data_IF_044879059457
#
_entry.id   IF_044879059457
#
_cell.length_a   1.000
_cell.length_b   1.000
_cell.length_c   1.000
_cell.angle_alpha   90.00
_cell.angle_beta   90.00
_cell.angle_gamma   90.00
#
_symmetry.space_group_name_H-M   'P 1'
#
loop_
_entity.id
_entity.type
_entity.pdbx_description
1 polymer ?
#
# COMPACT_ATOMS: atom_id res chain seq x y z
N UNK A 1 5.92 -4.31 25.98
CA UNK A 1 6.23 -4.96 24.98
C UNK A 1 6.79 -3.63 24.20
N UNK A 2 5.95 -2.89 23.21
CA UNK A 2 6.58 -1.99 22.31
C UNK A 2 7.54 -1.11 22.80
N UNK A 3 8.26 -0.71 24.36
CA UNK A 3 9.47 -0.34 25.10
C UNK A 3 10.62 -1.55 24.61
N UNK A 4 10.24 -2.64 25.02
CA UNK A 4 11.36 -3.36 25.25
C UNK A 4 11.39 -3.88 23.66
N UNK A 5 11.10 -4.08 22.85
CA UNK A 5 10.99 -4.35 21.46
C UNK A 5 10.27 -3.39 20.71
N UNK A 6 11.56 -2.56 20.02
CA UNK A 6 10.99 -1.47 19.55
C UNK A 6 10.26 -1.76 17.84
N UNK A 7 10.92 -2.68 17.18
CA UNK A 7 11.03 -3.32 16.05
C UNK A 7 9.41 -4.51 16.08
N UNK A 8 9.14 -4.93 17.00
CA UNK A 8 7.36 -5.27 16.62
C UNK A 8 6.29 -3.89 17.25
N UNK A 9 5.62 -4.48 16.29
CA UNK A 9 4.22 -3.90 16.03
C UNK A 9 3.19 -4.69 16.81
N UNK A 10 2.23 -3.86 16.86
CA UNK A 10 0.99 -4.10 17.42
C UNK A 10 -0.50 -3.77 17.10
N UNK A 11 -1.55 -4.91 16.30
CA UNK A 11 -2.71 -4.48 16.14
C UNK A 11 -3.86 -5.05 16.69
N UNK A 12 -4.59 -4.56 17.08
CA UNK A 12 -6.16 -5.01 17.42
C UNK A 12 -7.39 -5.50 16.38
N UNK A 13 -7.35 -6.53 15.99
CA UNK A 13 -8.11 -6.95 15.23
C UNK A 13 -9.54 -6.48 15.50
N UNK A 14 -10.84 -6.41 14.92
CA UNK A 14 -12.37 -6.38 14.96
C UNK A 14 -13.08 -7.76 15.56
N UNK A 15 -12.24 -8.57 15.61
CA UNK A 15 -12.39 -9.89 16.82
C UNK A 15 -12.08 -9.72 17.99
N UNK A 16 -11.49 -8.87 17.91
CA UNK A 16 -10.55 -8.72 19.52
C UNK A 16 -9.69 -9.60 20.05
N UNK A 17 -9.05 -10.15 18.90
CA UNK A 17 -7.68 -10.98 18.60
C UNK A 17 -6.40 -9.97 18.89
N UNK A 18 -5.24 -9.80 19.74
CA UNK A 18 -4.13 -9.42 19.77
C UNK A 18 -3.23 -9.79 18.72
N UNK A 19 -2.90 -8.99 16.98
CA UNK A 19 -2.16 -9.62 16.80
C UNK A 19 -0.51 -8.46 16.52
N UNK A 20 0.63 -9.73 16.59
CA UNK A 20 2.48 -8.72 16.98
C UNK A 20 2.70 -9.17 15.53
N UNK A 21 3.13 -8.21 14.62
CA UNK A 21 4.05 -7.90 13.61
C UNK A 21 5.32 -8.13 14.43
N UNK A 22 6.99 -8.94 13.57
CA UNK A 22 7.97 -9.34 13.78
C UNK A 22 8.61 -9.20 12.50
N UNK A 23 10.04 -9.23 12.81
CA UNK A 23 10.78 -9.30 11.53
C UNK A 23 11.09 -10.70 10.73
N UNK A 24 10.87 -11.68 12.24
CA UNK A 24 11.13 -13.03 11.71
C UNK A 24 10.65 -14.02 13.12
N UNK A 25 10.24 -15.17 12.94
CA UNK A 25 10.16 -16.42 13.66
C UNK A 25 10.74 -16.01 15.26
N UNK A 26 11.79 -16.28 15.44
CA UNK A 26 12.65 -16.12 16.37
C UNK A 26 12.49 -15.18 17.08
N UNK A 27 12.48 -13.67 16.66
CA UNK A 27 12.16 -12.44 17.29
C UNK A 27 10.64 -12.64 18.18
N UNK A 28 9.87 -13.19 17.46
CA UNK A 28 8.23 -13.65 17.57
C UNK A 28 8.23 -13.86 18.75
N UNK A 29 9.23 -15.55 18.77
CA UNK A 29 9.41 -16.56 19.81
C UNK A 29 9.67 -15.80 21.10
N UNK A 30 11.23 -15.07 20.89
CA UNK A 30 11.56 -14.34 22.35
C UNK A 30 10.38 -12.95 22.51
N UNK A 31 10.10 -12.20 21.69
CA UNK A 31 8.93 -11.88 22.17
C UNK A 31 7.77 -12.28 23.41
N UNK A 32 7.49 -13.04 22.95
CA UNK A 32 5.85 -14.40 23.23
C UNK A 32 6.72 -15.14 24.56
N UNK A 33 8.13 -15.50 24.55
CA UNK A 33 8.39 -16.04 25.44
C UNK A 33 8.78 -14.92 26.88
N UNK A 34 8.77 -13.81 26.65
CA UNK A 34 9.11 -12.55 28.06
C UNK A 34 7.47 -12.09 28.33
N UNK A 35 6.59 -12.15 27.25
CA UNK A 35 5.21 -11.84 27.69
C UNK A 35 4.67 -12.77 28.26
N UNK A 36 4.89 -14.16 28.14
CA UNK A 36 4.33 -15.78 29.48
C UNK A 36 4.95 -15.21 30.63
N UNK A 37 6.38 -15.17 30.67
CA UNK A 37 7.46 -15.55 31.94
C UNK A 37 7.79 -14.26 32.64
N UNK A 38 7.62 -13.41 31.95
CA UNK A 38 8.08 -12.15 32.50
C UNK A 38 6.94 -11.12 32.76
N UNK A 39 6.16 -10.84 31.98
CA UNK A 39 5.41 -9.31 31.59
C UNK A 39 3.57 -10.00 31.53
N UNK A 40 3.34 -11.12 31.95
CA UNK A 40 2.26 -11.60 31.90
C UNK A 40 1.68 -12.71 33.21
N UNK A 41 0.85 -12.66 34.11
CA UNK A 41 0.28 -13.84 35.05
C UNK A 41 -0.67 -14.47 34.36
N UNK A 42 -1.48 -14.32 33.18
CA UNK A 42 -2.71 -14.50 32.55
C UNK A 42 -1.86 -15.74 31.56
N UNK A 43 -2.40 -17.15 31.22
CA UNK A 43 -2.31 -17.54 30.07
C UNK A 43 -2.63 -17.06 28.80
N UNK A 44 -1.75 -16.99 27.88
CA UNK A 44 -1.78 -16.66 26.64
C UNK A 44 -2.15 -17.45 25.92
N UNK A 45 -2.95 -17.46 24.44
CA UNK A 45 -3.13 -18.57 23.75
C UNK A 45 -2.59 -18.05 22.25
N UNK A 46 -1.85 -18.62 22.05
CA UNK A 46 -1.14 -18.28 20.40
C UNK A 46 -1.54 -19.26 18.93
N UNK A 47 -1.79 -18.45 17.96
CA UNK A 47 -2.13 -18.88 17.19
C UNK A 47 -0.43 -19.29 16.39
N UNK A 48 -0.51 -20.36 15.67
CA UNK A 48 1.04 -20.13 14.55
C UNK A 48 1.35 -19.09 13.74
N UNK A 49 2.42 -18.77 13.69
CA UNK A 49 2.68 -17.14 13.19
C UNK A 49 2.63 -17.60 11.47
N UNK A 50 2.34 -16.46 10.96
CA UNK A 50 2.13 -16.64 9.44
C UNK A 50 2.55 -15.14 9.09
N UNK A 51 2.89 -15.48 7.56
CA UNK A 51 3.34 -14.70 6.89
C UNK A 51 2.29 -13.86 6.11
N UNK A 52 3.06 -12.17 6.27
CA UNK A 52 1.83 -11.38 5.85
C UNK A 52 2.07 -11.29 4.26
N UNK A 53 0.73 -11.05 3.59
CA UNK A 53 0.45 -10.43 2.20
C UNK A 53 0.17 -9.57 2.04
N UNK A 54 0.44 -9.13 0.50
CA UNK A 54 0.00 -7.84 0.29
C UNK A 54 -0.81 -8.04 -0.83
N UNK A 55 -2.04 -6.95 -0.97
CA UNK A 55 -2.75 -6.82 -2.55
C UNK A 55 -2.62 -6.17 -3.77
N UNK A 56 -2.21 -6.47 -4.74
CA UNK A 56 -1.75 -5.89 -5.89
C UNK A 56 -2.79 -5.84 -7.33
N UNK A 57 -2.51 -5.51 -7.75
CA UNK A 57 -3.07 -5.38 -9.46
C UNK A 57 -2.00 -5.49 -10.81
N UNK A 58 -2.56 -6.84 -11.30
CA UNK A 58 -2.12 -6.73 -12.66
C UNK A 58 -2.27 -5.71 -13.99
N UNK A 59 -3.51 -5.26 -14.23
CA UNK A 59 -4.11 -4.53 -15.61
C UNK A 59 -4.97 -3.58 -14.89
N UNK A 60 -5.30 -2.41 -15.70
CA UNK A 60 -5.08 -1.01 -15.51
C UNK A 60 -7.19 -1.75 -15.36
N UNK A 61 -7.70 -1.09 -14.69
CA UNK A 61 -9.55 -1.20 -14.33
C UNK A 61 -10.26 -0.69 -15.67
N UNK A 62 -10.95 -2.37 -15.85
CA UNK A 62 -11.82 -2.14 -17.16
C UNK A 62 -12.88 -1.15 -17.49
N UNK A 63 -13.07 -0.49 -16.40
CA UNK A 63 -14.56 0.21 -16.46
C UNK A 63 -13.95 1.71 -15.58
N UNK A 64 -14.20 2.94 -15.54
CA UNK A 64 -14.38 3.86 -14.67
C UNK A 64 -15.14 3.63 -13.57
N UNK A 65 -14.58 3.48 -12.54
CA UNK A 65 -15.33 3.48 -11.24
C UNK A 65 -15.78 4.73 -10.72
N UNK A 66 -17.14 5.16 -10.38
CA UNK A 66 -17.74 5.49 -9.26
C UNK A 66 -18.25 5.24 -8.13
N UNK A 67 -18.51 5.89 -6.95
CA UNK A 67 -18.94 6.29 -6.10
C UNK A 67 -19.39 7.32 -6.10
N UNK A 68 -21.34 7.32 -4.93
CA UNK A 68 -21.75 8.50 -4.82
C UNK A 68 -21.60 8.84 -3.18
N UNK A 69 -21.57 9.86 -2.32
CA UNK A 69 -21.56 10.12 -1.06
C UNK A 69 -23.03 9.76 -0.75
N UNK A 70 -23.37 9.03 0.72
CA UNK A 70 -24.85 9.11 0.79
C UNK A 70 -26.04 9.94 0.76
N UNK A 71 -25.49 11.42 1.11
CA UNK A 71 -26.01 12.39 1.03
C UNK A 71 -26.64 12.81 -0.35
N UNK A 72 -25.87 12.05 -1.37
CA UNK A 72 -26.01 11.85 -3.00
C UNK A 72 -25.57 13.23 -3.59
N UNK A 73 -25.17 14.36 -2.87
CA UNK A 73 -24.51 15.52 -3.07
C UNK A 73 -22.64 15.39 -3.74
N UNK A 74 -22.37 14.41 -3.71
CA UNK A 74 -20.87 14.32 -4.12
C UNK A 74 -21.00 12.88 -5.24
N UNK A 75 -20.08 12.94 -5.75
CA UNK A 75 -19.85 12.01 -6.98
C UNK A 75 -18.23 11.46 -6.78
N UNK A 76 -17.28 10.99 -7.16
CA UNK A 76 -16.07 10.97 -7.29
C UNK A 76 -15.70 9.33 -8.22
N UNK A 77 -14.92 9.48 -9.37
CA UNK A 77 -14.71 8.53 -9.90
C UNK A 77 -13.23 8.18 -10.51
N UNK A 78 -12.53 6.94 -10.11
CA UNK A 78 -11.20 6.53 -10.17
C UNK A 78 -11.14 5.67 -11.00
N UNK A 79 -9.97 5.19 -11.56
CA UNK A 79 -9.46 3.89 -12.03
C UNK A 79 -8.23 4.15 -11.32
N UNK A 80 -7.55 2.19 -11.24
CA UNK A 80 -6.55 2.25 -10.42
C UNK A 80 -6.08 1.04 -11.48
N UNK A 81 -4.33 1.29 -11.88
CA UNK A 81 -3.63 0.96 -12.78
C UNK A 81 -2.41 0.22 -11.79
N UNK A 82 -1.41 -0.94 -11.99
CA UNK A 82 -0.21 -1.33 -11.69
C UNK A 82 0.78 -0.07 -11.46
N UNK A 83 1.62 0.00 -10.57
CA UNK A 83 2.69 1.23 -10.44
C UNK A 83 3.70 0.42 -11.74
N UNK A 84 4.67 1.69 -12.12
CA UNK A 84 5.63 1.59 -13.18
C UNK A 84 6.50 0.47 -11.91
N UNK A 85 7.84 -0.44 -12.44
CA UNK A 85 8.52 -1.05 -11.74
C UNK A 85 9.52 -0.57 -11.16
N UNK A 86 9.68 -0.80 -10.02
CA UNK A 86 11.13 -0.43 -9.37
C UNK A 86 10.29 0.79 -8.10
N UNK A 87 9.35 1.73 -8.71
CA UNK A 87 9.00 3.02 -8.15
C UNK A 87 8.45 2.57 -6.72
N UNK A 88 7.87 1.52 -6.51
CA UNK A 88 7.62 1.67 -4.78
C UNK A 88 8.92 0.93 -4.21
N UNK A 89 9.89 0.57 -4.77
CA UNK A 89 11.17 0.08 -3.85
C UNK A 89 11.78 1.78 -3.76
N UNK A 90 11.98 2.40 -4.88
CA UNK A 90 12.44 3.44 -4.61
C UNK A 90 11.92 4.50 -3.58
N UNK A 91 10.88 4.18 -3.60
CA UNK A 91 9.81 5.51 -2.40
C UNK A 91 9.90 4.39 -0.62
N UNK A 92 9.77 3.15 -0.90
CA UNK A 92 9.91 2.81 0.11
C UNK A 92 11.77 2.45 0.90
N UNK A 93 12.34 2.86 -0.04
CA UNK A 93 14.19 2.58 0.50
C UNK A 93 14.51 4.33 0.66
N UNK A 94 13.14 5.30 0.53
CA UNK A 94 13.31 6.58 1.01
C UNK A 94 13.98 7.59 -0.31
N UNK A 95 14.21 6.40 -1.40
CA UNK A 95 15.31 7.42 -1.88
C UNK A 95 14.41 8.26 -3.11
N UNK A 96 12.78 8.49 -3.00
CA UNK A 96 11.70 9.80 -3.40
C UNK A 96 11.16 10.16 -1.70
N UNK A 97 11.47 11.11 -1.82
CA UNK A 97 10.42 11.77 -0.67
C UNK A 97 9.14 12.83 -1.13
N UNK A 98 8.26 13.07 -0.76
CA UNK A 98 7.01 14.14 -0.96
C UNK A 98 7.68 15.47 -0.65
N UNK A 99 8.61 15.32 0.52
CA UNK A 99 9.18 16.89 0.53
C UNK A 99 10.09 17.58 -0.20
N UNK A 100 10.80 16.66 -1.13
CA UNK A 100 11.42 17.43 -2.33
C UNK A 100 10.67 18.64 -2.84
N UNK A 101 11.71 19.66 -3.34
CA UNK A 101 11.35 20.44 -4.45
C UNK A 101 10.39 20.08 -5.64
N UNK A 102 9.41 20.90 -6.02
CA UNK A 102 8.88 20.45 -7.19
C UNK A 102 9.40 19.97 -8.39
N UNK A 103 10.79 20.91 -8.31
CA UNK A 103 11.43 20.58 -9.71
C UNK A 103 12.40 19.50 -9.66
N UNK A 104 12.87 19.36 -8.13
CA UNK A 104 13.56 18.11 -8.54
C UNK A 104 12.55 16.64 -8.46
N UNK A 105 11.30 16.19 -7.84
CA UNK A 105 10.88 15.54 -7.72
C UNK A 105 9.96 15.47 -9.25
N UNK A 106 9.93 16.23 -10.12
CA UNK A 106 9.53 16.44 -11.72
C UNK A 106 10.68 15.82 -12.68
N UNK A 107 11.70 16.12 -12.26
CA UNK A 107 13.27 15.88 -13.01
C UNK A 107 13.67 14.25 -12.47
N UNK A 108 13.60 13.79 -11.24
CA UNK A 108 13.53 12.16 -11.33
C UNK A 108 12.62 11.25 -11.65
N UNK A 109 11.39 11.76 -11.62
CA UNK A 109 9.94 11.04 -12.65
C UNK A 109 10.29 10.71 -14.09
N UNK A 110 10.43 12.03 -14.57
CA UNK A 110 11.01 12.18 -15.85
C UNK A 110 12.01 11.59 -16.66
N UNK A 111 12.68 11.22 -15.58
CA UNK A 111 14.45 10.85 -16.05
C UNK A 111 14.19 9.23 -15.67
N UNK A 112 13.93 8.78 -14.64
CA UNK A 112 13.78 7.27 -13.89
C UNK A 112 12.61 6.80 -14.82
N UNK A 113 11.31 7.12 -14.76
CA UNK A 113 9.65 6.86 -14.88
C UNK A 113 9.09 7.39 -15.71
N UNK A 114 9.80 7.98 -17.10
CA UNK A 114 9.21 8.80 -18.17
C UNK A 114 7.87 9.37 -18.08
N UNK A 115 7.85 9.92 -16.58
CA UNK A 115 6.44 10.81 -15.71
C UNK A 115 6.35 11.74 -17.27
N UNK A 116 5.10 12.17 -17.71
CA UNK A 116 5.08 13.15 -18.03
C UNK A 116 5.31 14.87 -17.50
N UNK A 117 5.62 16.04 -17.27
CA UNK A 117 5.32 17.49 -16.69
C UNK A 117 4.17 17.59 -15.67
N UNK A 118 2.79 16.86 -16.34
CA UNK A 118 2.01 16.85 -16.39
C UNK A 118 1.14 15.91 -14.93
N UNK A 119 1.56 14.75 -15.17
CA UNK A 119 1.49 13.52 -14.43
C UNK A 119 2.06 14.36 -13.26
N UNK A 120 3.32 14.36 -13.20
CA UNK A 120 4.18 14.98 -12.30
C UNK A 120 3.34 15.94 -11.05
N UNK A 121 2.69 16.96 -11.76
CA UNK A 121 2.09 18.11 -11.04
C UNK A 121 0.51 17.81 -10.51
N UNK A 122 -0.30 16.86 -11.18
CA UNK A 122 -1.26 15.59 -10.61
C UNK A 122 -1.06 15.09 -9.69
N UNK A 123 0.30 15.08 -8.89
CA UNK A 123 0.37 14.21 -7.87
C UNK A 123 0.00 14.26 -6.80
N UNK A 124 -0.63 13.41 -6.09
CA UNK A 124 -1.43 14.23 -4.91
C UNK A 124 -0.44 13.54 -3.58
N UNK A 125 -0.50 12.27 -3.42
CA UNK A 125 -0.13 11.96 -1.93
C UNK A 125 0.47 10.18 -2.24
N UNK A 126 1.53 9.74 -1.53
CA UNK A 126 1.59 8.15 -1.51
C UNK A 126 0.76 7.47 -0.33
N UNK A 127 0.18 5.91 -0.34
CA UNK A 127 0.16 5.42 0.33
C UNK A 127 0.04 4.56 0.74
N UNK A 128 0.16 3.37 2.04
CA UNK A 128 -0.88 3.63 3.46
C UNK A 128 -0.30 5.03 4.14
N UNK A 129 1.05 5.05 4.05
CA UNK A 129 1.89 6.26 4.51
C UNK A 129 1.97 7.27 4.24
N UNK A 130 3.25 7.88 4.25
CA UNK A 130 3.98 9.45 3.53
C UNK A 130 4.66 9.08 2.52
N UNK A 131 5.48 7.51 3.04
CA UNK A 131 6.47 6.41 1.76
C UNK A 131 5.88 5.39 1.94
N UNK A 132 4.52 4.99 1.33
CA UNK A 132 3.87 3.85 0.81
C UNK A 132 4.27 3.81 -0.30
N UNK A 133 4.06 2.37 -1.22
CA UNK A 133 4.36 1.94 -2.15
C UNK A 133 3.03 2.31 -2.81
N UNK A 134 2.10 2.90 -2.78
CA UNK A 134 1.08 3.12 -3.58
C UNK A 134 1.41 5.20 -3.85
N UNK A 135 -0.06 5.20 -5.36
CA UNK A 135 0.58 6.74 -5.49
C UNK A 135 -1.19 7.01 -6.15
N UNK A 136 -1.77 8.38 -5.58
CA UNK A 136 -2.75 8.84 -5.95
C UNK A 136 -2.54 10.20 -6.67
N UNK A 137 -3.36 10.03 -8.01
CA UNK A 137 -2.92 11.00 -8.81
C UNK A 137 -4.13 12.16 -8.87
N UNK A 138 -4.43 13.33 -9.53
CA UNK A 138 -5.51 14.16 -10.10
C UNK A 138 -5.82 14.08 -11.37
N UNK A 139 -5.89 13.30 -12.17
CA UNK A 139 -6.02 13.58 -13.50
C UNK A 139 -7.25 14.18 -13.81
N UNK A 140 -7.97 14.49 -13.14
CA UNK A 140 -9.34 15.29 -13.82
C UNK A 140 -9.19 16.37 -14.38
N UNK A 141 -10.40 16.94 -15.53
CA UNK A 141 -9.71 17.88 -16.28
C UNK A 141 -10.29 19.27 -16.02
N UNK A 142 -9.71 20.52 -16.14
CA UNK A 142 -10.48 21.85 -15.32
C UNK A 142 -11.45 21.88 -15.97
N UNK A 143 -11.62 21.81 -17.50
CA UNK A 143 -13.04 22.31 -17.85
C UNK A 143 -14.15 21.21 -17.39
N UNK A 144 -14.26 20.19 -16.67
CA UNK A 144 -15.02 19.35 -16.42
C UNK A 144 -15.33 19.77 -14.65
N UNK A 145 -14.24 19.43 -13.89
CA UNK A 145 -14.46 19.58 -12.62
C UNK A 145 -13.73 20.52 -12.28
N UNK A 146 -14.39 21.55 -10.95
CA UNK A 146 -14.14 22.45 -10.60
C UNK A 146 -12.93 22.25 -9.56
N UNK A 147 -11.02 22.73 -10.02
CA UNK A 147 -10.34 22.47 -9.18
C UNK A 147 -10.12 23.33 -7.69
N UNK A 148 -10.72 24.16 -7.26
CA UNK A 148 -10.74 25.05 -6.14
C UNK A 148 -11.90 24.03 -5.30
N UNK A 149 -13.20 23.87 -5.95
CA UNK A 149 -13.79 22.63 -4.68
C UNK A 149 -12.73 21.37 -4.71
N UNK A 150 -12.35 21.01 -5.25
CA UNK A 150 -11.38 19.82 -5.30
C UNK A 150 -10.86 19.68 -4.12
N UNK A 151 -9.59 20.98 -4.53
CA UNK A 151 -8.66 21.32 -3.49
C UNK A 151 -9.36 21.33 -2.35
N UNK A 152 -10.31 22.03 -1.83
CA UNK A 152 -10.27 22.18 -0.43
C UNK A 152 -10.52 20.39 0.04
N UNK A 153 -11.51 19.73 -0.42
CA UNK A 153 -11.88 18.20 -0.16
C UNK A 153 -10.09 17.30 -0.47
N UNK A 154 -9.32 17.66 -1.02
CA UNK A 154 -8.04 17.13 -1.20
C UNK A 154 -7.62 16.37 -0.45
N UNK A 155 -7.49 16.89 1.24
CA UNK A 155 -6.83 15.86 2.21
C UNK A 155 -7.87 14.91 3.34
N UNK A 156 -9.07 14.85 3.09
CA UNK A 156 -9.91 14.13 3.00
C UNK A 156 -10.11 12.76 2.08
N UNK A 157 -9.76 13.29 0.55
CA UNK A 157 -9.51 12.19 -0.17
C UNK A 157 -8.55 11.17 -0.23
N UNK A 158 -7.07 11.62 -0.06
CA UNK A 158 -5.99 11.42 0.39
C UNK A 158 -6.42 10.68 1.92
N UNK A 159 -7.29 11.03 2.66
CA UNK A 159 -6.70 9.87 4.02
C UNK A 159 -7.67 8.48 3.82
N UNK A 160 -9.11 8.82 3.04
CA UNK A 160 -10.14 7.83 1.94
C UNK A 160 -8.91 6.74 1.52
N UNK A 161 -7.94 6.99 0.28
CA UNK A 161 -7.13 6.26 -0.62
C UNK A 161 -5.90 5.67 0.76
N UNK A 162 -5.69 6.19 1.62
CA UNK A 162 -4.16 5.57 2.74
C UNK A 162 -5.13 4.41 3.45
N UNK A 163 -6.63 4.89 3.96
CA UNK A 163 -7.39 4.23 4.39
C UNK A 163 -7.44 2.72 3.83
N UNK A 164 -7.91 3.26 2.45
CA UNK A 164 -7.71 1.61 1.45
C UNK A 164 -6.51 1.14 0.91
N UNK A 165 -5.78 1.89 1.15
CA UNK A 165 -4.15 1.10 1.08
C UNK A 165 -3.93 0.93 2.20
N UNK A 166 -4.27 1.01 2.90
CA UNK A 166 -4.12 0.14 4.29
C UNK A 166 -4.49 -1.21 4.91
N UNK A 167 -5.67 -1.31 4.65
CA UNK A 167 -7.01 -2.56 4.26
C UNK A 167 -7.04 -2.37 3.02
N UNK A 168 -6.63 -3.71 2.31
CA UNK A 168 -7.25 -3.17 1.25
C UNK A 168 -8.33 -4.84 0.84
N UNK A 169 -9.21 -4.74 0.04
CA UNK A 169 -10.41 -5.39 -0.57
C UNK A 169 -10.91 -6.80 -0.95
N UNK A 170 -9.68 -7.44 -0.43
CA UNK A 170 -9.10 -8.55 -1.02
C UNK A 170 -9.32 -9.50 0.64
N UNK A 171 -8.51 -9.21 1.22
CA UNK A 171 -8.09 -10.21 2.41
C UNK A 171 -7.73 -8.99 3.54
N UNK A 172 -8.03 -8.02 3.84
CA UNK A 172 -7.80 -6.26 4.33
C UNK A 172 -6.20 -6.66 4.59
N UNK A 173 -5.31 -6.84 3.64
CA UNK A 173 -4.14 -6.62 3.26
C UNK A 173 -3.96 -5.54 3.18
N UNK A 174 -2.32 -4.74 2.98
CA UNK A 174 -2.46 -3.86 2.68
C UNK A 174 -1.81 -3.92 1.24
N UNK A 175 -2.37 -2.70 0.50
CA UNK A 175 -2.16 -2.19 -1.22
C UNK A 175 -0.75 -1.99 -1.26
N UNK A 176 -0.41 -2.76 -2.39
CA UNK A 176 1.37 -2.27 -3.04
C UNK A 176 1.09 -2.37 -4.50
N UNK A 177 2.16 -1.66 -4.76
CA UNK A 177 2.35 -1.33 -6.30
C UNK A 177 1.06 -1.13 -7.33
N UNK A 178 0.17 -0.03 -6.80
CA UNK A 178 -0.64 0.02 -7.02
C UNK A 178 -0.84 2.21 -7.40
N UNK A 179 -1.42 2.48 -8.40
CA UNK A 179 -1.60 3.51 -9.28
C UNK A 179 -2.86 4.13 -9.51
N UNK A 180 -3.39 5.11 -8.53
CA UNK A 180 -5.02 5.27 -8.49
C UNK A 180 -4.93 7.06 -9.04
N UNK A 181 -6.20 6.74 -10.23
CA UNK A 181 -6.25 8.46 -10.74
C UNK A 181 -7.81 8.63 -10.72
N UNK A 182 -7.72 9.81 -10.04
CA UNK A 182 -8.96 10.47 -10.07
C UNK A 182 -9.68 11.15 -11.25
N UNK A 183 -10.59 10.54 -11.85
CA UNK A 183 -11.02 11.24 -13.36
C UNK A 183 -12.05 11.95 -13.60
N UNK A 184 -12.85 12.11 -12.17
CA UNK A 184 -14.18 12.76 -12.39
C UNK A 184 -14.26 13.26 -10.83
N UNK A 185 -14.80 14.02 -10.53
CA UNK A 185 -15.16 14.51 -9.09
C UNK A 185 -16.49 16.04 -9.37
N UNK A 186 -17.65 15.41 -8.84
CA UNK A 186 -18.74 16.24 -8.45
C UNK A 186 -19.00 16.62 -7.17
N UNK A 187 -18.66 17.70 -6.89
CA UNK A 187 -18.75 18.13 -5.27
C UNK A 187 -19.66 19.03 -5.56
N UNK A 188 -20.40 18.89 -4.10
CA UNK A 188 -21.61 19.91 -3.85
C UNK A 188 -21.03 21.68 -3.41
N UNK A 189 -21.97 22.74 -3.97
CA UNK A 189 -21.15 24.05 -3.55
C UNK A 189 -20.95 24.49 -1.91
N UNK A 190 -21.99 23.75 -0.83
CA UNK A 190 -22.15 23.91 0.28
C UNK A 190 -21.21 23.09 1.10
N UNK A 191 -20.32 23.82 2.06
CA UNK A 191 -19.26 22.94 2.55
C UNK A 191 -19.94 21.93 3.65
N UNK A 192 -21.03 22.16 4.00
CA UNK A 192 -21.87 21.25 4.91
C UNK A 192 -21.94 19.20 4.28
N UNK A 193 -22.69 19.86 3.20
CA UNK A 193 -22.38 18.60 2.24
C UNK A 193 -20.91 17.86 1.30
N UNK A 194 -20.02 18.57 1.68
CA UNK A 194 -18.93 18.03 1.12
C UNK A 194 -17.87 17.86 2.45
N UNK A 195 -18.37 17.25 3.52
CA UNK A 195 -17.77 17.06 4.93
C UNK A 195 -16.65 15.48 4.71
N UNK A 196 -15.69 15.54 5.42
CA UNK A 196 -15.02 14.56 5.60
C UNK A 196 -15.25 13.21 5.95
N UNK A 197 -16.40 13.14 6.46
CA UNK A 197 -17.78 12.16 7.17
C UNK A 197 -17.96 11.60 5.99
N UNK A 198 -18.39 12.17 4.63
CA UNK A 198 -19.07 11.95 3.54
C UNK A 198 -18.10 11.66 2.45
N UNK A 199 -16.79 12.33 2.35
CA UNK A 199 -16.02 12.13 1.54
C UNK A 199 -15.01 10.91 1.55
N UNK A 200 -14.29 10.96 2.76
CA UNK A 200 -13.42 9.63 3.07
C UNK A 200 -13.90 7.98 3.11
N UNK A 201 -15.31 7.63 3.53
CA UNK A 201 -15.69 6.52 3.07
C UNK A 201 -15.71 6.22 1.86
N UNK A 202 -16.66 7.87 0.98
CA UNK A 202 -16.57 7.40 -0.40
C UNK A 202 -15.65 7.26 -1.46
N UNK A 203 -14.08 8.01 -1.26
CA UNK A 203 -13.07 8.01 -1.47
C UNK A 203 -12.79 6.38 -1.22
N UNK A 204 -12.43 5.98 -0.18
CA UNK A 204 -12.10 4.21 -0.15
C UNK A 204 -12.73 3.57 -0.54
N UNK A 205 -14.33 3.91 -0.84
CA UNK A 205 -15.64 2.62 -1.83
C UNK A 205 -14.90 2.13 -3.17
N UNK A 206 -14.74 3.80 -3.89
CA UNK A 206 -14.39 4.10 -5.20
C UNK A 206 -13.01 3.21 -5.44
N UNK A 207 -12.10 3.09 -4.32
CA UNK A 207 -10.98 3.02 -4.64
C UNK A 207 -10.91 1.20 -4.63
N UNK A 208 -11.69 0.97 -3.83
CA UNK A 208 -11.71 -0.59 -4.16
C UNK A 208 -12.36 -0.82 -4.83
N UNK A 209 -13.65 0.12 -5.63
CA UNK A 209 -14.34 -0.63 -6.80
C UNK A 209 -13.10 -0.73 -7.69
N UNK A 210 -12.25 0.30 -8.35
CA UNK A 210 -11.69 0.70 -9.22
C UNK A 210 -10.13 -0.82 -9.31
N UNK A 211 -9.91 -1.07 -7.87
CA UNK A 211 -9.21 -2.43 -7.32
C UNK A 211 -9.53 -3.29 -7.90
N UNK A 212 -10.99 -3.84 -7.59
CA UNK A 212 -11.70 -5.04 -8.13
C UNK A 212 -12.00 -5.21 -9.02
N UNK A 213 -11.82 -4.12 -10.28
CA UNK A 213 -11.67 -3.96 -11.68
C UNK A 213 -10.48 -4.39 -12.34
N UNK A 214 -9.61 -4.22 -11.70
CA UNK A 214 -8.11 -4.41 -12.30
C UNK A 214 -7.14 -5.58 -11.95
N UNK A 215 -7.66 -6.61 -12.38
CA UNK A 215 -7.34 -8.05 -12.34
C UNK A 215 -6.33 -8.15 -11.23
N UNK A 216 -6.96 -7.96 -9.56
CA UNK A 216 -6.45 -8.05 -8.32
C UNK A 216 -5.46 -9.77 -8.37
N UNK A 217 -4.72 -9.36 -7.69
CA UNK A 217 -3.49 -10.13 -7.18
C UNK A 217 -3.29 -10.17 -5.58
N UNK A 218 -2.88 -11.72 -5.21
CA UNK A 218 -1.99 -11.34 -4.01
C UNK A 218 -0.48 -11.68 -3.90
N UNK A 219 0.28 -10.86 -3.18
CA UNK A 219 1.71 -10.90 -3.40
C UNK A 219 2.07 -11.77 -2.19
N UNK A 220 2.66 -12.58 -2.50
CA UNK A 220 3.84 -13.12 -1.07
C UNK A 220 4.95 -12.80 -0.96
N UNK A 221 5.59 -12.12 0.13
CA UNK A 221 6.78 -12.40 0.67
C UNK A 221 8.00 -12.95 0.14
N UNK A 222 9.15 -12.76 -0.36
CA UNK A 222 9.88 -13.88 -0.32
C UNK A 222 11.21 -13.28 -0.13
N UNK A 223 11.78 -14.31 0.48
CA UNK A 223 13.59 -13.84 0.65
C UNK A 223 14.43 -13.83 0.07
N UNK A 224 15.23 -13.09 -0.14
CA UNK A 224 16.60 -13.04 -0.98
C UNK A 224 17.59 -13.44 -0.14
N UNK A 225 18.14 -14.73 -0.65
CA UNK A 225 19.08 -15.37 0.23
C UNK A 225 20.73 -15.42 -0.43
N UNK A 226 21.94 -14.96 0.05
CA UNK A 226 23.35 -14.98 -0.85
C UNK A 226 23.82 -16.02 0.06
N UNK A 227 24.26 -17.06 -0.81
CA UNK A 227 24.77 -18.40 -0.38
C UNK A 227 26.10 -18.28 -0.78
N UNK A 228 27.32 -18.57 0.28
CA UNK A 228 28.65 -18.47 -0.38
C UNK A 228 28.84 -20.65 0.01
N UNK A 229 29.00 -21.22 -1.03
CA UNK A 229 29.31 -22.28 -1.06
C UNK A 229 30.34 -22.76 -1.87
N UNK A 230 30.88 -23.91 -1.82
CA UNK A 230 31.96 -24.62 -3.45
C UNK A 230 30.92 -24.80 -4.33
N UNK A 231 31.38 -24.97 -5.70
CA UNK A 231 30.71 -24.91 -6.71
C UNK A 231 29.98 -26.64 -6.51
N UNK A 232 30.96 -27.28 -6.08
CA UNK A 232 29.79 -28.91 -6.20
C UNK A 232 28.43 -28.69 -5.38
N UNK A 233 28.30 -27.96 -4.37
CA UNK A 233 27.36 -28.11 -3.81
C UNK A 233 26.09 -27.12 -3.90
N UNK A 234 26.27 -26.59 -5.10
CA UNK A 234 25.23 -25.50 -6.15
C UNK A 234 24.06 -26.39 -6.29
N UNK A 235 23.93 -27.73 -7.07
CA UNK A 235 22.75 -28.16 -7.24
C UNK A 235 22.19 -28.76 -5.73
N UNK A 236 23.37 -29.21 -5.01
CA UNK A 236 22.14 -29.47 -3.61
C UNK A 236 21.27 -28.33 -2.83
N UNK A 237 22.21 -27.21 -3.05
CA UNK A 237 21.38 -25.59 -2.62
C UNK A 237 20.20 -25.63 -3.47
N UNK A 238 20.63 -25.83 -4.92
CA UNK A 238 19.07 -25.53 -5.83
C UNK A 238 17.64 -26.81 -5.02
N UNK A 239 18.17 -28.02 -5.19
CA UNK A 239 17.26 -29.04 -4.37
C UNK A 239 16.71 -28.61 -3.22
N UNK A 240 17.42 -28.14 -2.12
CA UNK A 240 17.02 -27.31 -0.73
C UNK A 240 16.03 -26.32 -1.00
N UNK A 241 16.43 -25.29 -1.98
CA UNK A 241 15.53 -23.67 -2.39
C UNK A 241 14.28 -24.74 -3.04
N UNK A 242 14.18 -25.58 -3.80
CA UNK A 242 13.62 -26.29 -5.04
C UNK A 242 12.23 -26.45 -4.08
N UNK A 243 12.24 -27.09 -2.94
CA UNK A 243 11.43 -27.86 -2.09
C UNK A 243 10.74 -26.40 -1.02
N UNK A 244 10.82 -25.46 -1.02
CA UNK A 244 10.32 -24.71 -0.31
C UNK A 244 9.90 -23.49 -1.17
N UNK A 245 9.82 -23.71 -2.45
CA UNK A 245 9.28 -23.00 -3.93
C UNK A 245 10.87 -21.68 -4.25
N UNK A 246 11.74 -21.93 -3.52
CA UNK A 246 12.58 -21.03 -4.28
C UNK A 246 13.62 -21.14 -5.10
N UNK A 247 14.24 -20.56 -5.79
CA UNK A 247 14.87 -20.82 -7.37
C UNK A 247 16.05 -19.84 -7.40
N UNK A 248 16.93 -20.61 -8.13
CA UNK A 248 18.37 -19.53 -8.20
C UNK A 248 17.78 -18.61 -9.21
N UNK A 249 18.27 -17.47 -8.38
CA UNK A 249 18.40 -16.22 -9.34
C UNK A 249 19.62 -15.86 -10.24
N UNK A 250 21.03 -16.34 -9.74
CA UNK A 250 22.34 -16.33 -10.62
C UNK A 250 22.95 -16.70 -9.74
N UNK A 251 23.87 -17.47 -10.08
CA UNK A 251 25.62 -18.04 -9.54
C UNK A 251 26.29 -17.29 -10.59
N UNK A 252 27.38 -16.60 -9.11
CA UNK A 252 28.60 -15.87 -9.84
C UNK A 252 29.84 -17.12 -9.10
N UNK A 253 30.56 -16.96 -10.17
CA UNK A 253 31.82 -18.49 -10.10
C UNK A 253 32.75 -17.46 -9.39
#
# INVERSE_FOLDING_TARGET
MTKTYPLVTTKVEESGEYVLFGTGELQLDCAMHDLRHVYSSIDIKVATPVVRFTETVQEKSSLLCFAETPNKANRLAMTAEPLEKGLAEDVENEIVSVNWEKKQFASFFEQKYNWDKLATRSFWAFGPEVQGANVLLDDTLPSEVNKTLLGEVKNSIVQGFRWACREGPLCEEPIRNIKFKILDATLADSPIYRGGGQIIPTARRVAYSSFLLSSPRLMEPFYQIEIQAPPDLVNTCEEVLSRRRGFIRQVIP
#
